data_IF_195168784337
#
_entry.id   IF_195168784337
#
_cell.length_a   1.000
_cell.length_b   1.000
_cell.length_c   1.000
_cell.angle_alpha   90.00
_cell.angle_beta   90.00
_cell.angle_gamma   90.00
#
_symmetry.space_group_name_H-M   'P 1'
#
loop_
_entity.id
_entity.type
_entity.pdbx_description
1 polymer ?
#
# COMPACT_ATOMS: atom_id res chain seq x y z
N UNK A 1 -29.45 12.38 4.49
CA UNK A 1 -29.70 10.75 4.60
C UNK A 1 -28.50 10.33 4.15
N UNK A 2 -28.30 10.02 2.60
CA UNK A 2 -27.65 9.06 1.79
C UNK A 2 -25.82 9.94 1.69
N UNK A 3 -26.19 11.32 1.75
CA UNK A 3 -24.60 12.17 1.61
C UNK A 3 -24.16 12.19 2.68
N UNK A 4 -25.04 12.16 4.04
CA UNK A 4 -24.08 11.71 5.04
C UNK A 4 -23.52 10.49 5.54
N UNK A 5 -24.50 9.29 5.19
CA UNK A 5 -23.77 7.91 4.85
C UNK A 5 -22.52 7.71 4.24
N UNK A 6 -22.52 8.68 2.99
CA UNK A 6 -20.98 8.51 2.02
C UNK A 6 -20.06 9.35 2.87
N UNK A 7 -20.51 10.35 3.65
CA UNK A 7 -19.32 11.22 4.24
C UNK A 7 -18.60 10.72 5.75
N UNK A 8 -19.48 9.87 5.94
CA UNK A 8 -18.86 9.22 7.17
C UNK A 8 -18.22 7.69 6.52
N UNK A 9 -18.72 7.45 5.35
CA UNK A 9 -17.63 6.43 4.82
C UNK A 9 -16.41 6.44 4.71
N UNK A 10 -16.26 7.83 3.70
CA UNK A 10 -15.03 8.18 3.46
C UNK A 10 -14.32 8.83 4.90
N UNK A 11 -14.86 9.50 6.08
CA UNK A 11 -13.85 9.81 7.13
C UNK A 11 -13.11 7.94 7.64
N UNK A 12 -14.35 6.89 8.21
CA UNK A 12 -13.82 6.11 7.96
C UNK A 12 -13.01 5.52 7.14
N UNK A 13 -12.49 4.82 5.82
CA UNK A 13 -12.30 4.72 4.87
C UNK A 13 -10.69 5.46 5.03
N UNK A 14 -11.08 6.66 5.28
CA UNK A 14 -9.60 8.00 5.66
C UNK A 14 -8.33 7.05 6.32
N UNK A 15 -9.46 7.13 7.84
CA UNK A 15 -8.72 6.54 9.57
C UNK A 15 -7.95 5.16 8.87
N UNK A 16 -8.80 4.25 8.05
CA UNK A 16 -7.98 2.83 7.93
C UNK A 16 -6.89 3.49 7.01
N UNK A 17 -6.40 4.12 5.46
CA UNK A 17 -5.60 4.50 4.95
C UNK A 17 -4.78 5.56 5.67
N UNK A 18 -5.05 5.84 6.84
CA UNK A 18 -4.06 6.83 7.44
C UNK A 18 -2.64 5.48 8.32
N UNK A 19 -3.59 4.54 8.56
CA UNK A 19 -3.15 3.50 9.56
C UNK A 19 -2.33 2.03 8.66
N UNK A 20 -3.02 2.13 7.60
CA UNK A 20 -2.16 1.57 6.74
C UNK A 20 -2.35 2.32 5.29
N UNK A 21 -1.15 3.12 4.43
CA UNK A 21 -1.32 3.34 3.45
C UNK A 21 -1.46 2.78 2.42
N UNK A 22 -0.86 1.72 1.96
CA UNK A 22 -0.81 0.85 1.35
C UNK A 22 -2.25 0.72 0.63
N UNK A 23 -3.31 0.48 1.66
CA UNK A 23 -4.86 0.36 1.38
C UNK A 23 -5.49 1.09 0.26
N UNK A 24 -4.63 2.31 0.03
CA UNK A 24 -5.12 3.14 -1.23
C UNK A 24 -4.97 2.39 -2.60
N UNK A 25 -4.24 1.63 -2.79
CA UNK A 25 -4.13 0.64 -3.25
C UNK A 25 -4.52 -0.56 -3.96
N UNK A 26 -5.58 -0.50 -3.45
CA UNK A 26 -6.33 -1.86 -2.88
C UNK A 26 -7.38 -2.07 -4.46
N UNK A 27 -7.35 -3.09 -4.93
CA UNK A 27 -7.88 -2.91 -6.24
C UNK A 27 -9.91 -2.32 -5.72
N UNK A 28 -9.88 -2.72 -4.98
CA UNK A 28 -11.26 -2.27 -4.67
C UNK A 28 -12.27 -0.84 -5.31
N UNK A 29 -10.70 -0.28 -5.31
CA UNK A 29 -11.27 1.48 -5.65
C UNK A 29 -11.60 1.70 -7.12
N UNK A 30 -11.05 0.30 -7.49
CA UNK A 30 -11.30 0.41 -9.27
C UNK A 30 -13.07 -0.05 -9.36
N UNK A 31 -13.24 -1.13 -8.27
CA UNK A 31 -14.78 -0.99 -8.78
C UNK A 31 -16.04 -0.35 -9.09
N UNK A 32 -16.91 -0.22 -9.63
CA UNK A 32 -17.29 1.03 -9.79
C UNK A 32 -18.15 1.26 -8.56
N UNK A 33 -18.66 0.45 -7.53
CA UNK A 33 -19.43 0.79 -6.47
C UNK A 33 -18.45 1.84 -5.52
N UNK A 34 -17.22 1.37 -5.51
CA UNK A 34 -16.59 2.17 -4.82
C UNK A 34 -15.43 3.30 -5.38
N UNK A 35 -15.56 3.28 -6.55
CA UNK A 35 -14.93 4.27 -7.48
C UNK A 35 -15.00 5.61 -7.35
N UNK A 36 -16.26 5.88 -7.27
CA UNK A 36 -16.50 7.37 -6.40
C UNK A 36 -16.06 7.82 -5.48
N UNK A 37 -15.81 7.14 -4.64
CA UNK A 37 -15.41 7.57 -3.24
C UNK A 37 -13.53 7.62 -3.27
N UNK A 38 -13.36 7.11 -4.19
CA UNK A 38 -11.65 7.25 -4.48
C UNK A 38 -10.98 8.71 -4.47
N UNK A 39 -11.53 9.58 -5.24
CA UNK A 39 -11.29 10.96 -5.14
C UNK A 39 -11.19 11.95 -3.84
N UNK A 40 -12.48 11.88 -3.50
CA UNK A 40 -12.53 12.35 -1.72
C UNK A 40 -11.94 12.04 -0.68
N UNK A 41 -12.26 10.81 -0.99
CA UNK A 41 -11.06 9.75 -0.11
C UNK A 41 -9.83 10.47 0.08
N UNK A 42 -8.89 10.10 -0.95
CA UNK A 42 -7.84 10.78 -1.19
C UNK A 42 -7.57 12.65 -0.71
N UNK A 43 -8.35 13.44 -1.06
CA UNK A 43 -8.72 15.00 -0.85
C UNK A 43 -8.66 14.66 0.97
N UNK A 44 -9.16 13.98 1.62
CA UNK A 44 -9.61 13.88 3.14
C UNK A 44 -8.16 13.15 3.55
N UNK A 45 -7.50 12.58 3.38
CA UNK A 45 -5.89 11.78 4.14
C UNK A 45 -5.55 12.96 4.01
N UNK A 46 -5.07 13.58 2.61
CA UNK A 46 -3.94 14.84 2.36
C UNK A 46 -4.17 15.93 3.41
N UNK A 47 -5.63 15.99 3.83
CA UNK A 47 -6.24 17.57 4.34
C UNK A 47 -5.47 16.87 5.56
N UNK A 48 -5.87 15.51 6.57
CA UNK A 48 -5.82 14.89 7.55
C UNK A 48 -4.25 14.95 7.48
N UNK A 49 -3.42 14.37 7.04
CA UNK A 49 -2.43 14.50 7.25
C UNK A 49 -1.27 15.80 7.02
N UNK A 50 -1.54 17.18 6.42
CA UNK A 50 -1.21 18.71 6.68
C UNK A 50 -2.00 18.92 8.07
N UNK A 51 -2.77 18.20 8.56
CA UNK A 51 -3.35 18.62 9.99
C UNK A 51 -2.51 18.46 11.17
N UNK A 52 -2.43 16.72 11.04
CA UNK A 52 -1.55 16.47 11.99
C UNK A 52 -0.06 16.64 11.70
N UNK A 53 0.60 17.45 10.65
CA UNK A 53 1.55 17.69 10.58
C UNK A 53 1.87 18.83 10.77
N UNK A 54 0.87 19.81 10.72
CA UNK A 54 0.85 21.24 11.70
C UNK A 54 0.93 21.24 12.92
N UNK A 55 -0.18 20.20 13.74
CA UNK A 55 -0.46 20.44 14.96
C UNK A 55 1.31 19.79 15.75
N UNK A 56 1.31 18.33 14.81
CA UNK A 56 2.73 18.33 15.70
C UNK A 56 3.95 18.53 14.97
N UNK A 57 4.80 19.90 14.69
CA UNK A 57 5.62 20.53 14.13
C UNK A 57 7.04 20.27 14.83
N UNK A 58 6.35 19.94 16.30
CA UNK A 58 7.90 20.10 17.51
C UNK A 58 8.60 18.00 17.24
N UNK A 59 7.94 17.36 17.06
CA UNK A 59 8.42 15.79 16.79
C UNK A 59 8.65 15.29 15.63
N UNK A 60 9.82 15.37 15.48
CA UNK A 60 10.92 15.22 14.07
C UNK A 60 10.37 13.73 13.39
N UNK A 61 10.31 12.75 14.74
CA UNK A 61 10.19 11.23 14.18
C UNK A 61 8.94 11.21 13.30
N UNK A 62 7.71 12.15 14.09
CA UNK A 62 6.37 12.16 13.58
C UNK A 62 6.35 13.06 12.20
N UNK A 63 6.94 13.65 12.12
CA UNK A 63 6.82 14.37 11.05
C UNK A 63 7.57 13.95 9.74
N UNK A 64 8.68 12.59 9.94
CA UNK A 64 9.21 12.07 9.33
C UNK A 64 8.59 10.91 8.46
N UNK A 65 7.76 10.25 9.09
CA UNK A 65 6.30 9.10 9.37
C UNK A 65 5.19 9.72 8.40
N UNK A 66 4.95 11.13 8.61
CA UNK A 66 3.84 11.62 7.99
C UNK A 66 4.35 11.75 6.79
N UNK A 67 5.62 12.63 6.34
CA UNK A 67 5.91 12.60 4.92
C UNK A 67 6.43 11.76 4.44
N UNK A 68 6.75 10.59 4.86
CA UNK A 68 6.85 9.52 4.09
C UNK A 68 5.58 8.59 3.53
N UNK A 69 4.57 8.68 4.49
CA UNK A 69 3.19 8.51 3.75
C UNK A 69 2.77 9.22 2.75
N UNK A 70 2.63 10.60 3.16
CA UNK A 70 2.41 11.73 2.25
C UNK A 70 3.36 11.23 0.77
N UNK A 71 4.57 11.16 0.91
CA UNK A 71 5.63 11.40 -0.45
C UNK A 71 4.95 10.11 -1.03
N UNK A 72 5.08 8.96 -0.58
CA UNK A 72 4.45 7.84 -1.21
C UNK A 72 2.99 7.70 -1.81
N UNK A 73 1.84 8.41 -1.16
CA UNK A 73 0.80 8.79 -1.51
C UNK A 73 0.76 10.26 -3.14
N UNK A 74 1.44 10.96 -3.07
CA UNK A 74 1.85 11.56 -4.37
C UNK A 74 2.39 10.72 -5.33
N UNK A 75 3.60 9.52 -4.85
CA UNK A 75 4.05 8.82 -6.02
C UNK A 75 2.94 7.71 -6.57
N UNK A 76 2.12 7.47 -5.72
CA UNK A 76 0.83 6.50 -6.18
C UNK A 76 -0.10 7.23 -7.03
N UNK A 77 0.04 8.51 -6.72
CA UNK A 77 -0.88 9.49 -7.95
C UNK A 77 -0.51 10.16 -8.77
N UNK A 78 0.97 9.82 -9.25
CA UNK A 78 1.54 9.76 -10.58
C UNK A 78 1.61 11.58 -9.92
N UNK A 79 2.07 12.16 -8.81
CA UNK A 79 2.31 13.95 -8.34
C UNK A 79 3.69 13.93 -8.15
N UNK A 80 4.78 12.99 -9.07
CA UNK A 80 5.94 12.92 -8.99
C UNK A 80 7.09 14.35 -8.05
N UNK A 81 6.51 15.69 -8.73
CA UNK A 81 7.20 16.73 -8.51
C UNK A 81 6.89 16.97 -6.38
N UNK A 82 5.83 16.20 -6.17
CA UNK A 82 5.37 16.38 -4.89
C UNK A 82 5.83 15.54 -4.13
N UNK A 83 5.79 14.27 -4.77
CA UNK A 83 6.31 12.95 -3.99
C UNK A 83 8.31 12.96 -3.96
N UNK A 84 8.53 13.81 -4.74
CA UNK A 84 10.22 14.01 -5.05
C UNK A 84 10.42 15.63 -3.49
N UNK A 85 9.91 16.21 -3.87
CA UNK A 85 9.52 17.39 -2.44
C UNK A 85 9.48 16.68 -1.04
N UNK A 86 8.69 15.99 -0.85
CA UNK A 86 8.88 15.18 0.35
C UNK A 86 9.81 13.76 1.04
N UNK A 87 9.81 12.86 -0.49
CA UNK A 87 11.15 12.00 -0.36
C UNK A 87 11.86 12.18 -0.41
N UNK A 88 12.76 13.20 -0.79
CA UNK A 88 13.79 13.86 -0.70
C UNK A 88 14.28 14.25 0.76
N UNK A 89 13.70 14.53 1.51
CA UNK A 89 13.76 15.07 2.69
C UNK A 89 13.45 14.00 3.83
N UNK A 90 12.52 13.05 3.96
CA UNK A 90 11.95 12.07 4.71
C UNK A 90 12.00 10.55 4.40
N UNK A 91 12.26 10.31 2.80
CA UNK A 91 12.16 8.90 2.33
C UNK A 91 13.63 8.50 2.39
N UNK A 92 13.62 7.39 2.38
CA UNK A 92 14.60 6.29 2.76
C UNK A 92 14.98 5.51 1.14
N UNK A 93 16.27 5.89 1.24
CA UNK A 93 17.39 5.18 -0.31
C UNK A 93 16.44 4.00 -1.39
N UNK A 94 15.27 3.54 -0.51
CA UNK A 94 14.72 2.64 -1.56
C UNK A 94 13.26 3.30 -2.40
N UNK A 95 12.71 4.20 -1.34
CA UNK A 95 11.92 4.61 -1.86
C UNK A 95 12.25 5.87 -2.71
N UNK A 96 13.43 7.04 -2.89
CA UNK A 96 14.17 7.28 -3.43
C UNK A 96 14.43 7.16 -5.18
N UNK A 97 15.06 6.10 -5.06
CA UNK A 97 15.22 4.90 -5.91
C UNK A 97 14.18 4.44 -6.97
N UNK A 98 12.75 3.89 -6.40
CA UNK A 98 11.93 3.79 -6.85
C UNK A 98 10.67 4.91 -7.43
N UNK A 99 11.22 6.23 -6.91
CA UNK A 99 10.67 7.83 -7.04
C UNK A 99 11.43 7.91 -8.52
N UNK A 100 12.71 7.65 -8.36
CA UNK A 100 13.39 7.95 -9.55
C UNK A 100 13.66 6.99 -10.88
N UNK A 101 13.56 5.78 -10.86
CA UNK A 101 12.93 5.31 -11.93
C UNK A 101 11.92 5.30 -12.40
N UNK A 102 10.54 5.97 -11.81
CA UNK A 102 9.04 6.17 -12.33
C UNK A 102 9.30 7.31 -12.78
N UNK A 103 10.36 8.22 -12.58
CA UNK A 103 10.58 9.46 -13.66
C UNK A 103 11.21 9.40 -14.35
N UNK A 104 12.70 8.61 -14.48
CA UNK A 104 13.61 8.44 -15.77
C UNK A 104 13.98 6.68 -15.64
N UNK A 105 13.02 6.25 -16.23
CA UNK A 105 12.92 4.76 -16.37
C UNK A 105 14.06 4.57 -17.31
N UNK A 106 14.65 5.05 -18.16
CA UNK A 106 15.92 4.82 -18.89
C UNK A 106 17.05 4.81 -17.96
N UNK A 107 17.12 5.51 -17.01
CA UNK A 107 18.20 5.14 -16.38
C UNK A 107 18.38 4.28 -15.02
N UNK A 108 17.62 3.08 -15.50
CA UNK A 108 17.33 1.87 -14.12
C UNK A 108 18.65 1.71 -13.50
N UNK A 109 19.81 1.37 -14.32
CA UNK A 109 21.55 0.62 -13.68
C UNK A 109 21.74 1.48 -12.84
N UNK A 110 21.42 2.66 -12.83
CA UNK A 110 21.81 4.19 -11.45
C UNK A 110 20.94 3.75 -10.15
N UNK A 111 19.79 3.26 -10.46
CA UNK A 111 19.31 3.25 -9.28
C UNK A 111 18.70 1.85 -8.62
N UNK A 112 19.18 1.11 -9.49
CA UNK A 112 19.06 -0.50 -9.30
C UNK A 112 19.70 -0.61 -7.82
N UNK A 113 21.14 -0.68 -7.96
CA UNK A 113 22.22 -0.74 -6.24
C UNK A 113 21.38 -0.02 -5.35
N UNK A 114 20.31 0.58 -4.97
CA UNK A 114 19.87 1.54 -4.19
C UNK A 114 18.29 0.17 -3.89
N UNK A 115 17.76 -0.16 -4.51
CA UNK A 115 16.82 -1.49 -4.14
C UNK A 115 17.26 -2.49 -3.47
N UNK A 116 16.33 -3.15 -2.49
CA UNK A 116 16.18 -4.55 -2.07
C UNK A 116 16.38 -5.61 -2.97
N UNK A 117 17.07 -6.58 -2.91
CA UNK A 117 17.09 -7.71 -3.30
C UNK A 117 16.23 -8.08 -4.56
N UNK A 118 15.06 -8.73 -3.71
CA UNK A 118 13.70 -9.01 -4.23
C UNK A 118 13.08 -8.19 -5.16
N UNK A 119 13.18 -6.75 -4.56
CA UNK A 119 12.83 -5.89 -5.56
C UNK A 119 13.71 -5.07 -7.04
N UNK A 120 14.72 -5.56 -6.49
CA UNK A 120 15.49 -5.31 -8.05
C UNK A 120 15.37 -6.19 -8.77
N UNK A 121 15.20 -7.57 -8.26
CA UNK A 121 14.51 -8.81 -9.22
C UNK A 121 13.62 -8.44 -10.17
N UNK A 122 13.00 -7.90 -9.73
CA UNK A 122 11.09 -7.83 -10.07
C UNK A 122 11.76 -6.41 -11.13
N UNK A 123 12.56 -5.39 -11.19
CA UNK A 123 13.20 -4.30 -11.88
C UNK A 123 13.96 -4.92 -13.29
N UNK A 124 14.75 -6.09 -12.74
CA UNK A 124 15.33 -6.68 -14.05
C UNK A 124 14.19 -7.73 -14.42
N UNK A 125 14.13 -8.40 -14.30
CA UNK A 125 12.74 -9.07 -14.31
C UNK A 125 11.70 -7.97 -15.74
N UNK A 126 11.46 -6.97 -15.25
CA UNK A 126 10.89 -6.16 -16.41
C UNK A 126 11.85 -5.71 -17.74
N UNK A 127 13.43 -5.60 -17.65
CA UNK A 127 13.77 -5.36 -18.50
C UNK A 127 13.93 -6.67 -19.29
N UNK A 128 14.09 -7.77 -18.94
CA UNK A 128 14.62 -9.08 -19.43
C UNK A 128 13.69 -10.29 -19.66
N UNK A 129 12.69 -9.85 -20.25
CA UNK A 129 11.00 -11.29 -20.52
C UNK A 129 11.90 -11.95 -20.73
N UNK A 130 12.62 -12.52 -21.25
CA UNK A 130 12.65 -13.95 -21.10
C UNK A 130 13.41 -14.80 -19.50
N UNK A 131 14.04 -13.75 -18.81
CA UNK A 131 14.44 -14.36 -17.41
C UNK A 131 13.38 -13.99 -16.46
N UNK A 132 11.98 -13.29 -17.22
CA UNK A 132 11.43 -12.82 -15.84
C UNK A 132 10.72 -13.94 -14.85
N UNK A 133 10.40 -14.90 -15.38
CA UNK A 133 9.67 -15.82 -14.61
C UNK A 133 10.33 -16.38 -13.72
N UNK A 134 11.65 -16.73 -14.30
CA UNK A 134 13.28 -17.03 -13.03
C UNK A 134 13.37 -16.05 -11.96
N UNK A 135 13.40 -14.84 -12.04
CA UNK A 135 13.92 -13.61 -11.42
C UNK A 135 12.52 -13.47 -10.34
N UNK A 136 11.22 -13.27 -10.62
CA UNK A 136 10.16 -13.30 -9.94
C UNK A 136 9.99 -14.54 -8.72
N UNK A 137 10.53 -15.93 -9.39
CA UNK A 137 10.25 -16.76 -8.47
C UNK A 137 11.53 -16.82 -7.12
N UNK A 138 12.55 -16.28 -7.75
CA UNK A 138 13.70 -15.54 -6.78
C UNK A 138 13.49 -14.54 -5.89
N UNK A 139 12.98 -14.09 -6.67
CA UNK A 139 12.28 -12.49 -5.19
C UNK A 139 11.26 -13.16 -4.33
N UNK A 140 9.99 -13.89 -4.87
CA UNK A 140 9.16 -14.39 -4.39
C UNK A 140 9.62 -15.33 -3.09
N UNK A 141 10.58 -16.81 -3.23
CA UNK A 141 11.30 -17.06 -2.63
C UNK A 141 11.77 -16.31 -1.53
N UNK A 142 12.28 -15.38 -1.66
CA UNK A 142 13.27 -14.22 -0.55
C UNK A 142 12.54 -13.86 0.31
N UNK A 143 11.54 -13.75 -0.16
CA UNK A 143 9.88 -12.51 0.48
C UNK A 143 9.51 -14.14 1.80
N UNK A 144 8.49 -15.24 1.18
CA UNK A 144 8.13 -15.85 1.30
C UNK A 144 8.39 -17.32 1.86
N UNK A 145 9.89 -17.57 1.69
CA UNK A 145 10.48 -18.81 1.62
C UNK A 145 9.77 -19.83 1.15
N UNK A 146 8.83 -19.63 0.48
CA UNK A 146 8.01 -20.93 -0.24
C UNK A 146 8.32 -20.50 -1.69
N UNK A 147 7.79 -21.33 -3.26
CA UNK A 147 7.82 -20.99 -4.21
C UNK A 147 6.66 -20.47 -4.38
N UNK A 148 6.48 -19.25 -5.45
CA UNK A 148 5.37 -18.91 -6.10
C UNK A 148 4.28 -19.96 -6.16
N UNK A 149 2.56 -19.52 -5.86
CA UNK A 149 1.94 -20.26 -6.74
C UNK A 149 1.99 -19.96 -8.06
N UNK A 150 1.98 -21.19 -8.62
CA UNK A 150 1.59 -21.29 -10.63
C UNK A 150 0.50 -20.46 -11.08
N UNK A 151 -0.52 -20.05 -9.85
CA UNK A 151 -1.75 -19.18 -10.95
C UNK A 151 -1.40 -17.49 -10.93
N UNK A 152 -0.22 -17.05 -9.38
CA UNK A 152 0.05 -16.13 -9.00
C UNK A 152 0.84 -15.69 -9.92
N UNK A 153 1.77 -16.42 -10.68
CA UNK A 153 2.94 -16.40 -11.21
C UNK A 153 2.89 -15.86 -12.83
N UNK A 154 1.71 -16.59 -13.06
CA UNK A 154 1.32 -16.47 -14.54
C UNK A 154 0.33 -15.35 -14.69
N UNK A 155 -0.35 -14.81 -13.80
CA UNK A 155 -1.38 -13.66 -13.61
C UNK A 155 0.03 -12.85 -13.31
N UNK A 156 1.08 -12.67 -12.80
CA UNK A 156 2.05 -11.44 -12.43
C UNK A 156 2.92 -11.91 -14.11
N UNK A 157 3.38 -12.46 -14.81
CA UNK A 157 4.08 -12.61 -16.02
C UNK A 157 3.06 -12.02 -17.33
N UNK A 158 1.31 -11.79 -16.98
CA UNK A 158 1.11 -11.42 -18.27
C UNK A 158 1.37 -10.09 -18.27
N UNK A 159 0.56 -9.66 -16.43
CA UNK A 159 0.53 -8.41 -16.28
C UNK A 159 2.30 -7.35 -16.57
N UNK A 160 2.90 -8.25 -16.35
CA UNK A 160 4.36 -7.57 -16.95
C UNK A 160 4.68 -7.12 -18.20
N UNK A 161 3.87 -7.97 -18.96
CA UNK A 161 3.47 -8.21 -21.05
C UNK A 161 2.89 -6.95 -21.17
N UNK A 162 1.43 -6.97 -20.51
CA UNK A 162 0.69 -6.33 -21.09
C UNK A 162 0.77 -4.71 -20.67
N UNK A 163 1.55 -4.03 -19.54
CA UNK A 163 1.97 -3.13 -18.89
C UNK A 163 2.86 -2.14 -20.37
N UNK A 164 2.06 -1.12 -19.97
CA UNK A 164 3.18 -0.27 -21.02
C UNK A 164 4.31 0.52 -20.41
N UNK A 165 3.95 0.64 -19.13
CA UNK A 165 5.95 1.14 -18.26
C UNK A 165 5.76 0.54 -16.90
N UNK A 166 6.68 0.51 -16.62
CA UNK A 166 6.98 -0.46 -14.53
C UNK A 166 6.36 0.29 -14.20
N UNK A 167 6.06 1.49 -13.97
CA UNK A 167 4.68 2.39 -13.11
C UNK A 167 3.68 2.36 -13.04
N UNK A 168 3.18 2.23 -14.37
CA UNK A 168 1.81 1.60 -14.90
C UNK A 168 1.52 0.04 -14.35
N UNK A 169 2.86 -0.67 -14.47
CA UNK A 169 2.51 -2.10 -13.93
C UNK A 169 2.80 -2.18 -12.47
N UNK A 170 3.21 -0.92 -11.78
CA UNK A 170 3.32 -1.53 -10.22
C UNK A 170 2.05 -0.87 -9.86
N UNK A 171 0.82 0.15 -10.50
CA UNK A 171 0.20 0.60 -10.49
C UNK A 171 -1.45 -0.10 -10.90
N UNK A 172 -1.49 0.24 -11.85
CA UNK A 172 -2.87 -0.15 -12.61
C UNK A 172 -2.79 -1.69 -13.36
N UNK A 173 -1.84 -2.09 -13.82
CA UNK A 173 -1.84 -3.89 -14.31
C UNK A 173 -1.03 -4.23 -12.76
N UNK A 174 -1.08 -3.97 -11.79
CA UNK A 174 -0.66 -5.23 -10.74
C UNK A 174 -1.78 -6.31 -10.56
N UNK A 175 -0.49 -7.56 -10.81
CA UNK A 175 -1.04 -8.51 -10.31
C UNK A 175 -2.33 -8.46 -8.94
N UNK A 176 -3.05 -9.16 -8.49
CA UNK A 176 -4.11 -9.27 -7.27
C UNK A 176 -3.50 -10.31 -6.24
N UNK A 177 -2.65 -10.33 -5.23
CA UNK A 177 -2.40 -10.78 -4.65
C UNK A 177 -4.28 -11.48 -4.04
N UNK A 178 -4.53 -12.85 -3.35
CA UNK A 178 -5.72 -12.80 -2.81
C UNK A 178 -5.21 -13.93 -1.23
N UNK A 179 -6.15 -13.61 -0.33
CA UNK A 179 -5.98 -14.72 0.65
C UNK A 179 -6.91 -14.61 1.60
N UNK A 180 -6.54 -15.43 2.85
CA UNK A 180 -7.60 -15.34 4.13
C UNK A 180 -6.82 -15.24 5.49
N UNK A 181 -6.75 -14.41 6.21
CA UNK A 181 -5.95 -14.20 6.99
C UNK A 181 -6.36 -15.56 8.28
N UNK A 182 -4.72 -15.75 8.90
CA UNK A 182 -4.91 -16.80 9.53
C UNK A 182 -4.62 -16.38 10.91
N UNK A 183 -5.78 -16.90 11.75
CA UNK A 183 -5.37 -16.27 13.22
C UNK A 183 -4.46 -17.19 14.15
N UNK A 184 -3.76 -17.08 14.82
CA UNK A 184 -3.32 -17.61 15.71
C UNK A 184 -3.75 -17.91 17.26
N UNK A 185 -4.55 -18.92 17.62
CA UNK A 185 -5.05 -18.78 18.69
C UNK A 185 -6.66 -19.58 18.69
N UNK A 186 -7.49 -19.92 19.71
CA UNK A 186 -8.58 -20.61 19.75
C UNK A 186 -9.78 -19.13 20.37
N UNK A 187 -10.84 -19.81 19.33
CA UNK A 187 -11.40 -18.50 19.48
C UNK A 187 -12.15 -18.94 20.45
N UNK A 188 -12.56 -18.24 22.29
CA UNK A 188 -13.45 -18.67 23.40
C UNK A 188 -14.77 -18.49 23.30
N UNK A 189 -15.24 -17.86 22.20
CA UNK A 189 -16.63 -18.25 22.10
C UNK A 189 -17.30 -18.77 21.04
N UNK A 190 -16.06 -19.92 20.13
CA UNK A 190 -16.75 -20.70 18.91
C UNK A 190 -16.22 -21.96 19.04
N UNK A 191 -17.33 -22.66 19.99
CA UNK A 191 -17.55 -24.65 19.94
C UNK A 191 -17.71 -24.55 18.30
N UNK A 192 -16.79 -24.79 17.67
CA UNK A 192 -16.78 -25.75 16.05
C UNK A 192 -16.49 -24.66 15.19
N UNK A 193 -15.44 -24.75 14.63
CA UNK A 193 -15.95 -25.24 12.75
C UNK A 193 -14.15 -25.04 12.39
N UNK A 194 -12.99 -24.93 12.55
CA UNK A 194 -12.17 -24.58 11.08
C UNK A 194 -10.73 -25.50 12.00
N UNK A 195 -10.54 -26.46 12.69
CA UNK A 195 -9.26 -26.92 13.01
C UNK A 195 -7.84 -25.82 13.69
N UNK A 196 -6.60 -26.17 13.71
CA UNK A 196 -5.73 -25.41 14.55
C UNK A 196 -5.43 -24.20 14.43
N UNK A 197 -5.79 -23.76 13.19
CA UNK A 197 -5.38 -22.05 12.17
C UNK A 197 -7.13 -22.00 11.82
N UNK A 198 -7.50 -21.16 12.18
CA UNK A 198 -9.19 -20.71 11.88
C UNK A 198 -8.66 -19.85 10.96
N UNK A 199 -9.86 -19.17 9.88
CA UNK A 199 -8.87 -18.21 8.56
C UNK A 199 -10.30 -17.63 8.93
N UNK A 200 -9.83 -16.41 8.36
CA UNK A 200 -11.27 -15.22 8.66
C UNK A 200 -11.97 -15.62 7.37
N UNK A 201 -13.58 -15.24 7.54
CA UNK A 201 -14.20 -15.13 6.29
C UNK A 201 -14.23 -14.18 5.20
N UNK A 202 -13.20 -12.91 5.43
CA UNK A 202 -12.54 -12.26 4.77
C UNK A 202 -11.76 -12.33 3.89
N UNK A 203 -11.72 -12.36 2.33
CA UNK A 203 -11.33 -12.72 1.82
C UNK A 203 -10.25 -11.21 1.12
N UNK A 204 -9.01 -10.91 1.67
CA UNK A 204 -7.96 -9.99 1.74
C UNK A 204 -7.59 -9.54 0.46
N UNK A 205 -7.68 -8.73 -0.54
CA UNK A 205 -7.13 -8.48 -1.67
C UNK A 205 -6.64 -7.08 -1.61
N UNK A 206 -5.08 -7.41 -2.19
CA UNK A 206 -3.68 -6.69 -2.25
C UNK A 206 -3.01 -6.64 -3.29
N UNK A 207 -2.49 -5.39 -3.76
CA UNK A 207 -1.35 -5.18 -4.77
C UNK A 207 -0.39 -5.72 -4.52
N UNK A 208 -0.17 -6.91 -5.14
CA UNK A 208 0.73 -7.67 -5.11
C UNK A 208 2.11 -7.14 -5.07
N UNK A 209 2.56 -6.19 -6.20
CA UNK A 209 3.85 -6.15 -6.03
C UNK A 209 4.66 -4.98 -4.58
N UNK A 210 3.53 -3.96 -4.72
CA UNK A 210 3.55 -2.83 -3.40
C UNK A 210 3.98 -4.06 -2.30
N UNK A 211 2.50 -4.69 -1.73
CA UNK A 211 2.45 -5.35 -0.38
C UNK A 211 3.82 -6.66 -0.40
N UNK A 212 4.62 -7.00 -1.13
CA UNK A 212 5.73 -8.06 -0.92
C UNK A 212 7.15 -7.72 -1.15
N UNK A 213 6.99 -6.58 -2.71
CA UNK A 213 8.32 -6.13 -3.56
C UNK A 213 9.01 -4.69 -2.65
N UNK A 214 7.75 -3.87 -3.50
CA UNK A 214 7.42 -2.45 -2.63
C UNK A 214 7.11 -2.06 -1.42
N UNK A 215 7.06 -2.26 0.01
CA UNK A 215 6.26 -2.02 0.60
C UNK A 215 7.06 -0.75 1.77
N UNK A 216 8.19 -0.08 1.21
CA UNK A 216 8.88 0.82 1.58
C UNK A 216 8.17 1.86 0.89
N UNK A 217 7.60 1.72 0.16
CA UNK A 217 7.13 3.07 -1.20
C UNK A 217 5.66 3.91 -0.35
N UNK A 218 5.27 2.79 0.37
CA UNK A 218 3.55 2.92 1.11
C UNK A 218 4.08 2.48 3.14
N UNK A 219 4.50 3.15 3.55
CA UNK A 219 5.12 2.75 5.05
C UNK A 219 3.50 2.01 5.85
N UNK A 220 3.09 0.97 5.71
CA UNK A 220 2.43 0.22 6.82
C UNK A 220 2.58 -0.16 8.26
N UNK A 221 2.72 0.29 9.09
CA UNK A 221 3.35 0.45 10.31
C UNK A 221 2.75 -0.76 10.90
N UNK A 222 3.45 -2.01 11.42
CA UNK A 222 2.73 -2.59 12.12
C UNK A 222 2.47 -2.13 13.44
N UNK A 223 2.98 -1.32 14.34
CA UNK A 223 2.56 -0.98 15.35
C UNK A 223 3.33 0.76 15.39
N UNK A 224 2.28 1.97 15.51
CA UNK A 224 2.94 3.12 15.52
C UNK A 224 1.88 4.00 16.48
N UNK A 225 2.32 3.95 18.09
CA UNK A 225 1.07 4.13 19.20
C UNK A 225 1.10 6.05 18.81
N UNK A 226 1.96 6.43 18.55
CA UNK A 226 1.97 7.95 18.51
C UNK A 226 1.10 8.00 17.24
N UNK A 227 1.11 7.53 16.14
CA UNK A 227 -0.06 7.65 15.08
C UNK A 227 -1.45 7.48 15.72
N UNK A 228 -1.86 6.17 16.43
CA UNK A 228 -2.72 5.95 16.74
C UNK A 228 -3.06 6.26 17.74
N UNK A 229 -2.47 7.46 18.55
CA UNK A 229 -3.18 8.38 19.62
C UNK A 229 -3.42 9.48 18.74
N UNK A 230 -2.80 9.94 17.67
CA UNK A 230 -3.60 10.83 17.30
C UNK A 230 -4.42 10.82 16.22
N UNK A 231 -4.67 9.59 15.81
CA UNK A 231 -5.87 9.29 15.08
C UNK A 231 -6.93 8.97 16.28
N UNK A 232 -6.52 9.00 17.14
CA UNK A 232 -7.16 8.24 18.41
C UNK A 232 -9.17 9.54 18.32
N UNK A 233 -8.40 11.01 18.54
CA UNK A 233 -9.94 11.72 18.76
C UNK A 233 -10.58 11.70 17.28
N UNK A 234 -9.99 11.63 16.07
CA UNK A 234 -11.19 11.62 15.25
C UNK A 234 -11.60 10.24 15.03
N UNK A 235 -10.65 9.04 15.37
CA UNK A 235 -12.01 7.91 15.48
C UNK A 235 -12.97 8.02 16.33
N UNK A 236 -13.00 8.64 17.46
CA UNK A 236 -13.85 8.88 18.47
C UNK A 236 -14.90 9.92 18.00
N UNK A 237 -14.55 11.18 17.36
CA UNK A 237 -15.88 11.79 16.69
C UNK A 237 -16.31 10.72 15.85
N UNK A 238 -16.22 10.22 15.03
CA UNK A 238 -16.50 9.33 14.00
C UNK A 238 -17.40 8.19 14.55
N UNK A 239 -16.88 7.74 15.49
CA UNK A 239 -17.79 6.59 16.02
C UNK A 239 -19.17 7.25 17.08
N UNK A 240 -19.12 8.63 17.23
CA UNK A 240 -20.19 9.81 17.85
C UNK A 240 -21.23 9.39 16.66
N UNK A 241 -20.38 9.91 15.45
CA UNK A 241 -21.76 10.51 14.29
C UNK A 241 -22.42 9.22 13.78
N UNK A 242 -21.42 8.27 13.93
CA UNK A 242 -22.33 7.05 13.22
C UNK A 242 -23.75 6.39 14.83
N UNK A 243 -23.25 6.42 15.66
CA UNK A 243 -23.90 6.19 16.40
C UNK A 243 -25.61 7.12 16.82
N UNK A 244 -25.36 8.29 15.98
CA UNK A 244 -26.61 9.58 16.07
C UNK A 244 -27.43 9.17 14.53
N UNK A 245 -26.99 8.90 13.74
CA UNK A 245 -27.54 7.90 12.85
C UNK A 245 -28.49 6.62 12.67
#
# INVERSE_FOLDING_TARGET
>A
MVQQKLDLAIDAFSLECLRDPLFITNPVWRDPNFARLYPPLIEKIQSTLNQLRQENQDDANFQTLLGKIQGGIYWWLGQFPRAEAELTQVGDRQSQALLALSKDPERIEEYLPALPDPAAKLVQAWQNPAQAQELINQAWLQVNGTPMPEPLLQQTLRSLQEAPDFYLWLRDYAPILQYRRQRLGFGVNLRHIDGPNPSDFYQVTENLPLVTWFPFMLPSPILAPELDNELQPLRTELWQAIAKI
#
